data_IF_767010937399
#
_entry.id   IF_767010937399
#
_cell.length_a   1.000
_cell.length_b   1.000
_cell.length_c   1.000
_cell.angle_alpha   90.00
_cell.angle_beta   90.00
_cell.angle_gamma   90.00
#
_symmetry.space_group_name_H-M   'P 1'
#
loop_
_entity.id
_entity.type
_entity.pdbx_description
1 polymer ?
#
# COMPACT_ATOMS: atom_id res chain seq x y z
N UNK A 1 -3.61 -43.94 -11.55
CA UNK A 1 -4.27 -43.36 -10.96
C UNK A 1 -4.42 -42.09 -10.23
N UNK A 2 -5.22 -41.05 -11.50
CA UNK A 2 -5.22 -39.50 -10.65
C UNK A 2 -6.38 -39.41 -9.91
N UNK A 3 -5.81 -38.83 -8.60
CA UNK A 3 -6.57 -38.69 -7.85
C UNK A 3 -7.50 -37.73 -7.70
N UNK A 4 -8.86 -37.56 -8.31
CA UNK A 4 -9.65 -36.27 -8.45
C UNK A 4 -9.68 -35.30 -7.42
N UNK A 5 -8.82 -34.40 -7.80
CA UNK A 5 -8.82 -33.01 -7.17
C UNK A 5 -9.95 -32.53 -5.98
N UNK A 6 -10.54 -32.85 -4.64
CA UNK A 6 -11.34 -32.75 -3.68
C UNK A 6 -11.67 -31.09 -3.97
N UNK A 7 -12.84 -30.25 -4.77
CA UNK A 7 -13.32 -29.38 -4.87
C UNK A 7 -13.48 -28.97 -3.42
N UNK A 8 -13.14 -28.13 -2.57
CA UNK A 8 -13.04 -27.17 -1.28
C UNK A 8 -13.51 -26.34 -1.51
N UNK A 9 -15.46 -26.34 -1.13
CA UNK A 9 -15.92 -25.48 -1.03
C UNK A 9 -16.07 -24.62 0.09
N UNK A 10 -15.69 -23.13 0.10
CA UNK A 10 -15.46 -22.25 0.93
C UNK A 10 -16.54 -22.07 1.69
N UNK A 11 -17.24 -21.99 3.17
CA UNK A 11 -18.21 -21.73 3.90
C UNK A 11 -18.70 -19.88 3.85
N UNK A 12 -17.42 -19.38 3.78
CA UNK A 12 -17.66 -17.80 3.47
C UNK A 12 -18.58 -17.15 2.43
N UNK A 13 -19.34 -16.27 2.14
CA UNK A 13 -20.06 -15.50 1.40
C UNK A 13 -19.08 -14.86 0.78
N UNK A 14 -18.72 -15.38 -0.19
CA UNK A 14 -17.22 -15.01 -1.36
C UNK A 14 -17.88 -13.67 -1.72
N UNK A 15 -19.03 -13.53 -2.18
CA UNK A 15 -19.57 -12.46 -2.97
C UNK A 15 -20.01 -10.89 -2.15
N UNK A 16 -19.54 -11.21 -1.15
CA UNK A 16 -19.29 -10.44 0.00
C UNK A 16 -18.51 -8.84 -0.15
N UNK A 17 -18.55 -8.13 -0.04
CA UNK A 17 -17.89 -6.53 -0.44
C UNK A 17 -17.02 -6.60 0.96
N UNK A 18 -15.52 -6.42 0.92
CA UNK A 18 -14.64 -5.99 1.67
C UNK A 18 -14.68 -4.55 2.10
N UNK A 19 -15.11 -4.41 3.43
CA UNK A 19 -15.09 -3.02 3.98
C UNK A 19 -15.75 -1.87 2.87
N UNK A 20 -16.90 -2.52 2.37
CA UNK A 20 -17.88 -1.17 1.75
C UNK A 20 -17.28 -1.20 0.37
N UNK A 21 -15.95 -1.42 -0.01
CA UNK A 21 -15.33 -1.24 -1.35
C UNK A 21 -16.11 -2.35 -2.69
N UNK A 22 -15.18 -1.72 -3.69
CA UNK A 22 -15.62 -2.69 -4.51
C UNK A 22 -15.26 -4.08 -4.64
N UNK A 23 -14.52 -4.40 -3.81
CA UNK A 23 -13.43 -6.13 -3.83
C UNK A 23 -14.07 -6.86 -3.03
N UNK A 24 -14.44 -7.83 -3.62
CA UNK A 24 -15.21 -8.54 -3.10
C UNK A 24 -13.96 -9.82 -2.08
N UNK A 25 -14.35 -10.67 -1.52
CA UNK A 25 -13.92 -11.86 -0.63
C UNK A 25 -13.24 -12.59 -1.73
N UNK A 26 -13.83 -12.82 -2.96
CA UNK A 26 -13.98 -13.32 -4.27
C UNK A 26 -12.12 -13.34 -4.73
N UNK A 27 -12.24 -11.82 -4.76
CA UNK A 27 -11.38 -11.46 -5.31
C UNK A 27 -10.06 -11.48 -4.87
N UNK A 28 -9.68 -11.04 -3.41
CA UNK A 28 -8.93 -11.01 -2.36
C UNK A 28 -8.21 -12.69 -2.44
N UNK A 29 -9.00 -13.78 -1.89
CA UNK A 29 -8.84 -15.08 -2.28
C UNK A 29 -8.21 -15.64 -3.26
N UNK A 30 -8.95 -15.25 -4.70
CA UNK A 30 -8.14 -15.56 -5.31
C UNK A 30 -7.24 -15.08 -5.82
N UNK A 31 -6.43 -13.63 -5.38
CA UNK A 31 -5.55 -12.90 -5.27
C UNK A 31 -4.19 -13.86 -4.66
N UNK A 32 -4.94 -14.38 -3.33
CA UNK A 32 -3.74 -14.94 -2.50
C UNK A 32 -3.76 -17.11 -3.24
N UNK A 33 -4.80 -17.41 -3.07
CA UNK A 33 -4.39 -18.36 -4.42
C UNK A 33 -3.31 -18.88 -5.50
N UNK A 34 -3.71 -17.34 -5.94
CA UNK A 34 -2.83 -17.63 -7.46
C UNK A 34 -1.50 -16.97 -7.25
N UNK A 35 -1.15 -16.28 -6.18
CA UNK A 35 0.21 -15.41 -6.18
C UNK A 35 1.08 -15.78 -4.96
N UNK A 36 -0.12 -16.37 -3.72
CA UNK A 36 1.35 -16.50 -2.32
C UNK A 36 1.25 -18.30 -1.79
N UNK A 37 2.31 -18.74 -2.04
CA UNK A 37 3.05 -19.71 -1.78
C UNK A 37 2.37 -20.07 -0.14
N UNK A 38 2.47 -19.02 0.65
CA UNK A 38 2.60 -19.63 2.19
C UNK A 38 0.63 -19.40 2.52
N UNK A 39 -0.01 -18.84 2.06
CA UNK A 39 -1.36 -18.95 1.51
C UNK A 39 -1.65 -20.38 1.27
N UNK A 40 -1.56 -20.74 0.38
CA UNK A 40 -1.76 -22.09 -0.67
C UNK A 40 -1.27 -23.22 0.51
N UNK A 41 -0.18 -23.03 0.94
CA UNK A 41 0.17 -23.85 2.13
C UNK A 41 -0.38 -24.20 3.47
N UNK A 42 -1.19 -22.88 3.32
CA UNK A 42 -1.68 -22.39 5.06
C UNK A 42 -3.01 -23.23 4.84
N UNK A 43 -3.49 -22.75 3.78
CA UNK A 43 -5.14 -23.52 2.96
C UNK A 43 -5.11 -24.48 3.12
N UNK A 44 -4.15 -25.44 2.02
CA UNK A 44 -3.91 -26.85 1.83
C UNK A 44 -5.29 -27.28 1.59
N UNK A 45 -5.81 -28.16 2.39
CA UNK A 45 -7.37 -28.55 1.98
C UNK A 45 -8.78 -28.23 2.86
N UNK A 46 -8.14 -26.80 3.90
CA UNK A 46 -8.90 -26.43 4.67
C UNK A 46 -9.89 -25.34 3.97
N UNK A 47 -11.24 -25.21 4.31
CA UNK A 47 -12.20 -24.05 4.07
C UNK A 47 -11.55 -22.67 4.40
N UNK A 48 -11.69 -22.03 4.13
CA UNK A 48 -12.59 -20.78 4.25
C UNK A 48 -13.57 -20.35 5.21
N UNK A 49 -13.71 -20.07 6.26
CA UNK A 49 -14.65 -19.99 7.99
C UNK A 49 -15.31 -18.58 7.44
N UNK A 50 -14.13 -17.62 8.01
CA UNK A 50 -14.37 -16.43 7.52
C UNK A 50 -13.41 -15.38 7.57
N UNK A 51 -13.91 -13.92 6.51
CA UNK A 51 -12.80 -12.88 5.74
C UNK A 51 -13.37 -12.01 6.77
N UNK A 52 -12.42 -10.97 7.54
CA UNK A 52 -12.88 -10.00 8.26
C UNK A 52 -12.21 -8.61 7.41
N UNK A 53 -12.15 -7.49 7.63
CA UNK A 53 -11.01 -6.65 7.41
C UNK A 53 -11.50 -5.29 8.28
N UNK A 54 -10.39 -4.57 8.74
CA UNK A 54 -10.31 -3.91 9.73
C UNK A 54 -9.43 -2.58 9.09
N UNK A 55 -10.00 -1.45 8.82
CA UNK A 55 -9.10 0.24 8.93
C UNK A 55 -8.06 0.41 9.78
N UNK A 56 -6.43 -0.04 9.14
CA UNK A 56 -5.52 0.32 9.98
C UNK A 56 -4.71 1.59 9.67
N UNK A 57 -5.28 2.37 8.81
CA UNK A 57 -4.40 3.30 8.60
C UNK A 57 -4.34 4.76 9.28
N UNK A 58 -5.17 4.72 10.65
CA UNK A 58 -5.44 5.79 11.58
C UNK A 58 -5.31 6.61 11.06
N UNK A 59 -5.44 7.22 9.80
CA UNK A 59 -4.85 8.92 9.41
C UNK A 59 -3.66 8.75 8.71
N UNK A 60 -2.82 7.70 8.95
CA UNK A 60 -1.43 7.97 8.51
C UNK A 60 -1.25 6.73 7.34
N UNK A 61 -2.75 6.04 6.73
CA UNK A 61 -2.42 5.88 5.59
C UNK A 61 -2.39 6.85 4.22
N UNK A 62 -2.14 8.01 4.74
CA UNK A 62 -2.04 9.20 3.58
C UNK A 62 -3.05 9.48 2.80
N UNK A 63 -3.39 9.43 1.60
CA UNK A 63 -4.81 9.51 0.65
C UNK A 63 -5.14 8.04 0.46
N UNK A 64 -4.77 7.06 0.87
CA UNK A 64 -5.40 5.56 0.93
C UNK A 64 -5.86 5.03 2.30
N UNK A 65 -7.15 3.94 2.21
CA UNK A 65 -7.18 3.51 3.20
C UNK A 65 -6.43 1.85 3.07
N UNK A 66 -6.06 1.64 4.16
CA UNK A 66 -5.21 0.96 4.93
C UNK A 66 -5.81 -0.58 5.40
N UNK A 67 -6.68 -1.56 4.53
CA UNK A 67 -7.39 -2.25 4.92
C UNK A 67 -6.47 -3.70 6.03
N UNK A 68 -6.52 -4.15 6.94
CA UNK A 68 -6.08 -5.19 6.88
C UNK A 68 -7.06 -6.18 7.37
N UNK A 69 -6.89 -7.06 6.21
CA UNK A 69 -7.80 -8.57 5.79
C UNK A 69 -7.18 -9.93 6.70
N UNK A 70 -8.06 -10.26 7.22
CA UNK A 70 -8.27 -11.23 7.86
C UNK A 70 -8.71 -12.43 7.57
N UNK A 71 -8.20 -13.70 7.17
CA UNK A 71 -8.33 -14.97 6.73
C UNK A 71 -8.63 -16.16 7.79
N UNK A 72 -9.89 -16.96 7.87
CA UNK A 72 -9.91 -17.41 8.98
C UNK A 72 -10.10 -19.39 8.51
N UNK A 73 -9.54 -20.24 8.51
CA UNK A 73 -10.04 -21.44 8.02
C UNK A 73 -10.95 -22.08 8.86
N UNK A 74 -11.51 -23.42 8.88
CA UNK A 74 -12.45 -24.10 9.62
C UNK A 74 -11.76 -24.50 10.81
N UNK A 75 -10.77 -25.26 10.61
CA UNK A 75 -9.96 -25.58 11.93
C UNK A 75 -9.03 -24.77 12.70
N UNK A 76 -9.37 -23.30 12.17
CA UNK A 76 -8.28 -22.39 13.11
C UNK A 76 -8.63 -22.14 14.38
N UNK A 77 -7.91 -22.75 15.22
CA UNK A 77 -8.23 -22.83 17.11
C UNK A 77 -7.20 -22.22 17.55
N UNK A 78 -6.07 -21.42 16.65
CA UNK A 78 -5.29 -20.14 17.24
C UNK A 78 -5.07 -19.27 16.02
N UNK A 79 -4.50 -17.74 16.79
CA UNK A 79 -4.11 -16.62 15.84
C UNK A 79 -2.85 -17.17 14.74
N UNK A 80 -1.98 -18.30 15.08
CA UNK A 80 -1.12 -18.74 14.21
C UNK A 80 -1.53 -19.61 12.65
N UNK A 81 -3.15 -19.75 12.72
CA UNK A 81 -4.02 -20.22 11.43
C UNK A 81 -4.47 -19.37 11.13
N UNK A 82 -4.23 -18.18 11.35
CA UNK A 82 -5.12 -17.06 10.68
C UNK A 82 -4.12 -16.58 9.79
N UNK A 83 -4.43 -15.99 8.55
CA UNK A 83 -3.63 -15.34 7.53
C UNK A 83 -4.13 -14.14 7.66
N UNK A 84 -2.90 -13.42 7.48
CA UNK A 84 -3.24 -11.27 7.22
C UNK A 84 -2.74 -11.03 5.96
N UNK A 85 -3.30 -10.03 5.66
CA UNK A 85 -2.64 -9.14 4.38
C UNK A 85 -3.51 -7.90 4.11
N UNK A 86 -2.96 -7.02 3.40
CA UNK A 86 -3.10 -5.63 3.43
C UNK A 86 -4.14 -5.53 2.09
N UNK A 87 -5.01 -4.74 2.01
CA UNK A 87 -5.58 -3.89 1.19
C UNK A 87 -5.09 -2.20 1.35
N UNK A 88 -4.01 -1.66 0.25
CA UNK A 88 -4.03 0.12 0.67
C UNK A 88 -5.08 -0.10 -0.87
N UNK A 89 -6.10 1.00 -0.60
CA UNK A 89 -7.04 1.54 -1.80
C UNK A 89 -7.01 3.06 -1.52
N UNK A 90 -6.75 3.70 -2.62
CA UNK A 90 -6.49 4.92 -2.70
C UNK A 90 -8.22 5.78 -2.48
N UNK A 91 -8.66 6.87 -2.39
CA UNK A 91 -10.01 7.35 -1.28
C UNK A 91 -9.62 8.47 -1.44
N UNK A 92 -10.76 9.11 -2.47
CA UNK A 92 -10.84 10.60 -2.73
C UNK A 92 -11.49 11.13 -1.10
N UNK A 93 -11.73 10.42 -0.15
CA UNK A 93 -12.46 10.92 1.17
C UNK A 93 -10.95 10.98 2.15
N UNK A 94 -10.36 9.70 2.08
CA UNK A 94 -8.70 10.29 2.10
C UNK A 94 -7.71 11.30 2.04
N UNK A 95 -8.44 12.15 0.77
CA UNK A 95 -7.49 12.91 0.13
C UNK A 95 -8.21 14.08 0.65
N UNK A 96 -9.58 14.06 0.92
CA UNK A 96 -10.08 15.18 1.72
C UNK A 96 -9.88 15.43 3.37
N UNK A 97 -9.60 14.17 3.78
CA UNK A 97 -9.29 14.04 5.14
C UNK A 97 -7.45 14.90 5.50
N UNK A 98 -6.85 14.65 4.66
CA UNK A 98 -5.50 15.36 4.60
C UNK A 98 -5.40 16.64 4.12
N UNK A 99 -6.56 16.92 3.05
CA UNK A 99 -6.58 18.53 3.24
C UNK A 99 -7.09 18.89 4.58
N UNK A 100 -7.72 18.90 5.25
CA UNK A 100 -8.29 19.24 6.56
C UNK A 100 -7.16 18.89 7.47
N UNK A 101 -6.63 18.00 7.61
CA UNK A 101 -5.71 17.83 8.51
C UNK A 101 -4.16 17.95 8.57
N UNK A 102 -3.81 18.06 7.59
CA UNK A 102 -2.34 18.41 6.78
C UNK A 102 -2.09 19.63 6.39
N UNK A 103 -3.21 20.61 6.24
CA UNK A 103 -3.29 21.69 5.98
C UNK A 103 -3.13 22.35 4.16
N UNK A 104 -3.66 20.76 3.01
CA UNK A 104 -3.36 20.29 2.17
C UNK A 104 -3.51 21.46 1.12
N UNK A 105 -2.92 22.39 0.77
CA UNK A 105 -3.77 23.41 -0.55
C UNK A 105 -4.18 22.44 -1.32
N UNK A 106 -5.18 21.58 -1.54
CA UNK A 106 -5.13 21.18 -2.90
C UNK A 106 -5.27 22.10 -4.40
N UNK A 107 -6.23 23.21 -4.00
CA UNK A 107 -6.98 24.11 -4.73
C UNK A 107 -6.04 25.03 -5.72
N UNK A 108 -4.66 24.80 -4.51
CA UNK A 108 -3.70 25.76 -5.02
C UNK A 108 -2.89 24.84 -5.77
N UNK A 109 -2.40 23.80 -5.51
CA UNK A 109 -1.99 22.50 -6.33
C UNK A 109 -3.15 22.21 -7.95
N UNK A 110 -4.38 21.82 -7.55
CA UNK A 110 -5.13 21.93 -9.03
C UNK A 110 -4.99 23.12 -9.72
N UNK A 111 -4.84 24.15 -9.62
CA UNK A 111 -4.51 25.18 -10.29
C UNK A 111 -3.25 24.99 -10.51
N UNK A 112 -2.18 24.92 -10.22
CA UNK A 112 -0.94 24.78 -10.35
C UNK A 112 -1.20 23.72 -11.64
N UNK A 113 -1.27 22.75 -11.77
CA UNK A 113 -0.72 21.55 -12.22
C UNK A 113 -2.55 21.60 -13.40
N UNK A 114 -3.09 22.79 -13.65
CA UNK A 114 -4.54 22.17 -13.82
C UNK A 114 -5.07 21.00 -14.35
N UNK A 115 -5.14 20.53 -13.09
CA UNK A 115 -5.34 18.81 -12.84
C UNK A 115 -6.23 18.77 -11.70
N UNK A 116 -7.50 18.13 -11.83
CA UNK A 116 -8.68 17.81 -10.45
C UNK A 116 -7.83 16.49 -9.92
N UNK A 117 -8.10 17.00 -8.62
CA UNK A 117 -7.52 16.22 -7.02
C UNK A 117 -7.68 14.25 -7.48
N UNK A 118 -9.07 14.04 -8.23
CA UNK A 118 -8.94 12.73 -8.58
C UNK A 118 -7.41 11.92 -9.86
N UNK A 119 -7.03 13.00 -10.90
CA UNK A 119 -6.24 12.53 -11.52
C UNK A 119 -4.92 12.59 -10.98
N UNK A 120 -4.88 13.59 -9.83
CA UNK A 120 -3.59 13.41 -9.33
C UNK A 120 -3.67 12.18 -8.43
N UNK A 121 -4.69 11.79 -7.87
CA UNK A 121 -4.99 10.63 -7.01
C UNK A 121 -4.32 9.29 -7.95
N UNK A 122 -5.39 8.99 -8.80
CA UNK A 122 -4.74 8.44 -10.13
C UNK A 122 -3.50 8.42 -10.54
N UNK A 123 -3.12 9.05 -10.82
CA UNK A 123 -1.24 9.26 -11.24
C UNK A 123 -0.67 8.99 -10.09
N UNK A 124 -0.94 8.89 -8.61
CA UNK A 124 0.21 8.16 -7.94
C UNK A 124 0.11 7.21 -7.15
N UNK A 125 -1.60 6.88 -7.36
CA UNK A 125 -1.22 5.23 -7.57
C UNK A 125 -1.06 4.80 -8.49
N UNK A 126 -0.95 5.11 -9.58
CA UNK A 126 -0.36 4.34 -10.96
C UNK A 126 0.93 4.21 -10.81
N UNK A 127 1.84 5.35 -10.33
CA UNK A 127 3.25 5.11 -9.85
C UNK A 127 3.33 3.97 -9.16
N UNK A 128 2.68 4.20 -8.31
CA UNK A 128 2.89 2.98 -7.18
C UNK A 128 2.90 1.40 -7.17
N UNK A 129 1.56 1.68 -8.29
CA UNK A 129 1.37 -0.08 -8.96
C UNK A 129 2.58 -0.21 -9.82
N UNK A 130 3.09 0.40 -10.90
CA UNK A 130 4.16 0.27 -11.47
C UNK A 130 5.21 0.11 -11.02
N UNK A 131 5.54 0.70 -9.45
CA UNK A 131 7.07 0.94 -8.54
C UNK A 131 6.95 -0.49 -8.50
N UNK A 132 5.44 -1.34 -7.54
CA UNK A 132 5.64 -2.69 -7.35
C UNK A 132 5.58 -3.85 -8.01
N UNK A 133 4.87 -3.26 -9.81
CA UNK A 133 5.13 -4.42 -10.51
C UNK A 133 6.38 -4.80 -11.14
N UNK A 134 7.08 -3.27 -11.22
CA UNK A 134 8.14 -3.00 -12.35
C UNK A 134 9.62 -3.54 -11.13
N UNK A 135 9.53 -2.27 -10.48
CA UNK A 135 10.83 -1.63 -10.14
C UNK A 135 11.20 -2.56 -8.88
N UNK A 136 10.33 -2.97 -8.44
CA UNK A 136 10.90 -4.07 -6.87
C UNK A 136 11.40 -5.19 -7.74
N UNK A 137 11.09 -5.90 -8.76
CA UNK A 137 11.54 -7.01 -9.51
C UNK A 137 13.04 -7.14 -8.90
N UNK A 138 14.08 -5.83 -9.75
CA UNK A 138 14.72 -5.37 -10.22
C UNK A 138 15.85 -4.57 -8.69
N UNK A 139 15.22 -4.20 -7.79
CA UNK A 139 15.71 -3.76 -6.40
C UNK A 139 16.15 -4.62 -5.40
N UNK A 140 17.19 -4.62 -4.87
CA UNK A 140 17.99 -5.38 -3.48
C UNK A 140 17.41 -4.70 -2.49
N UNK A 141 16.04 -4.56 -2.24
CA UNK A 141 15.66 -3.97 -1.22
C UNK A 141 14.57 -4.92 -0.67
N UNK A 142 13.98 -4.79 0.97
CA UNK A 142 13.14 -5.55 1.30
C UNK A 142 11.74 -4.72 0.81
N UNK A 143 10.80 -5.50 0.27
CA UNK A 143 9.80 -4.87 0.34
C UNK A 143 8.53 -5.82 0.45
N UNK A 144 7.66 -5.38 0.83
CA UNK A 144 6.30 -5.83 1.35
C UNK A 144 6.47 -6.87 -0.04
N UNK A 145 5.83 -8.27 0.27
CA UNK A 145 5.42 -9.08 -1.53
C UNK A 145 4.35 -8.60 -1.54
N UNK A 146 4.01 -8.32 -3.10
CA UNK A 146 2.53 -7.51 -3.84
C UNK A 146 2.15 -8.73 -4.67
N UNK A 147 0.79 -9.21 -4.09
CA UNK A 147 0.11 -10.33 -4.71
C UNK A 147 -0.38 -9.72 -6.03
N UNK A 148 -0.91 -8.64 -5.99
CA UNK A 148 -2.16 -8.06 -6.88
C UNK A 148 -2.17 -6.59 -7.04
N UNK A 149 -2.11 -5.82 -8.43
CA UNK A 149 -2.29 -4.80 -8.13
C UNK A 149 -3.74 -4.39 -9.19
N UNK A 150 -4.02 -3.14 -9.35
CA UNK A 150 -5.45 -2.72 -9.83
C UNK A 150 -5.30 -1.06 -9.79
N UNK A 151 -4.84 -0.30 -11.32
CA UNK A 151 -4.75 0.85 -11.05
C UNK A 151 -5.94 1.48 -10.88
N UNK A 152 -6.11 2.42 -10.35
CA UNK A 152 -7.09 3.51 -10.30
C UNK A 152 -7.82 4.15 -11.32
N UNK A 153 -9.04 3.77 -11.84
CA UNK A 153 -9.39 4.20 -13.33
C UNK A 153 -10.26 5.70 -13.02
N UNK A 154 -10.29 6.14 -13.68
CA UNK A 154 -10.98 7.43 -13.04
C UNK A 154 -13.26 7.28 -13.52
N UNK A 155 -13.48 7.10 -12.09
CA UNK A 155 -14.87 7.08 -12.31
C UNK A 155 -15.46 5.80 -12.66
N UNK A 156 -14.79 4.28 -13.10
CA UNK A 156 -14.88 3.49 -13.88
C UNK A 156 -14.65 2.44 -12.69
N UNK A 157 -13.30 2.56 -12.18
CA UNK A 157 -12.68 1.59 -11.24
C UNK A 157 -12.00 1.70 -10.06
N UNK A 158 -12.02 1.21 -8.67
CA UNK A 158 -11.41 1.64 -7.78
C UNK A 158 -9.83 0.77 -8.07
N UNK A 159 -9.05 1.59 -7.50
CA UNK A 159 -7.78 1.22 -7.47
C UNK A 159 -7.13 -0.10 -6.34
N UNK A 160 -6.28 -0.79 -6.08
CA UNK A 160 -5.79 -1.20 -4.84
C UNK A 160 -4.47 -1.75 -5.39
N UNK A 161 -3.74 -1.83 -3.97
CA UNK A 161 -2.30 -2.74 -4.42
C UNK A 161 -3.22 -4.19 -2.53
N UNK A 162 -3.01 -5.04 -3.14
CA UNK A 162 -2.76 -6.18 -2.29
C UNK A 162 -2.05 -6.51 -1.97
N UNK A 163 -1.49 -6.73 -0.68
CA UNK A 163 0.13 -7.30 -0.39
C UNK A 163 -0.25 -7.87 1.22
N UNK A 164 1.83 -7.93 0.66
CA UNK A 164 1.81 -8.42 2.21
C UNK A 164 1.68 -8.31 3.77
N UNK A 165 1.11 -8.28 4.60
CA UNK A 165 0.75 -7.69 6.05
C UNK A 165 2.23 -7.97 6.85
N UNK A 166 2.78 -6.54 6.97
CA UNK A 166 4.19 -6.55 7.57
C UNK A 166 4.14 -6.21 9.13
N UNK A 167 2.84 -6.10 9.23
CA UNK A 167 2.72 -5.95 11.33
C UNK A 167 3.39 -6.36 12.19
N UNK A 168 3.81 -7.88 12.20
CA UNK A 168 4.17 -8.43 12.70
C UNK A 168 6.29 -8.68 13.21
N UNK A 169 6.37 -7.59 11.79
CA UNK A 169 7.66 -8.13 11.69
C UNK A 169 8.41 -6.58 11.13
N UNK A 170 7.49 -5.57 11.25
CA UNK A 170 7.24 -4.02 10.64
C UNK A 170 6.90 -3.06 11.54
N UNK A 171 7.43 -2.09 11.78
CA UNK A 171 7.03 -0.73 12.33
C UNK A 171 7.15 0.55 11.59
N UNK A 172 5.69 0.80 11.51
CA UNK A 172 6.60 2.72 10.88
C UNK A 172 6.99 3.39 12.20
N UNK A 173 7.93 4.25 11.75
CA UNK A 173 8.83 4.98 12.18
C UNK A 173 8.33 6.42 12.44
N UNK A 174 7.83 7.31 13.48
CA UNK A 174 7.57 8.70 13.60
C UNK A 174 8.84 9.37 13.09
N UNK A 175 9.42 10.63 12.93
CA UNK A 175 10.51 10.87 12.79
C UNK A 175 11.22 11.32 14.19
N UNK A 176 10.32 11.39 14.95
CA UNK A 176 10.73 12.27 16.53
C UNK A 176 10.65 10.63 17.51
N UNK A 177 10.60 9.45 17.07
CA UNK A 177 11.19 8.20 17.98
C UNK A 177 12.74 7.89 17.62
N UNK A 178 13.01 7.55 18.91
CA UNK A 178 14.32 7.17 19.13
C UNK A 178 14.70 5.99 18.05
N UNK A 179 16.00 5.89 17.22
CA UNK A 179 16.22 4.84 16.69
C UNK A 179 17.88 4.26 16.93
N UNK A 180 18.03 3.40 17.01
CA UNK A 180 19.78 2.92 17.27
C UNK A 180 20.59 2.67 15.76
N UNK A 181 22.14 2.89 16.35
CA UNK A 181 22.89 2.84 15.33
C UNK A 181 23.30 2.02 14.33
N UNK A 182 22.39 0.91 14.75
CA UNK A 182 22.22 -0.59 13.87
C UNK A 182 20.95 -0.04 12.85
N UNK A 183 19.96 0.26 13.50
CA UNK A 183 18.60 0.62 12.98
C UNK A 183 19.00 1.28 11.77
N UNK A 184 19.71 2.80 12.24
CA UNK A 184 20.21 4.03 11.23
C UNK A 184 21.58 3.31 10.04
N UNK A 185 22.30 2.40 10.35
CA UNK A 185 23.08 1.72 9.47
C UNK A 185 22.39 1.03 8.77
N UNK A 186 21.42 0.27 9.16
CA UNK A 186 20.43 -0.44 8.01
C UNK A 186 19.83 0.06 7.11
N UNK A 187 19.08 1.61 7.37
CA UNK A 187 18.16 2.16 6.71
C UNK A 187 19.22 2.81 5.82
N UNK A 188 20.20 3.13 6.05
CA UNK A 188 21.10 4.13 5.20
C UNK A 188 21.66 2.62 4.37
N UNK A 189 22.25 1.82 4.65
CA UNK A 189 22.49 0.52 3.30
C UNK A 189 21.33 0.20 2.60
N UNK A 190 19.90 -0.36 2.61
CA UNK A 190 19.74 -0.43 1.90
C UNK A 190 18.61 1.55 1.02
N UNK A 191 18.96 2.21 1.60
CA UNK A 191 18.95 3.62 0.77
C UNK A 191 19.67 3.33 -0.42
N UNK A 192 20.78 3.27 0.15
CA UNK A 192 22.38 3.03 -0.85
C UNK A 192 22.48 2.11 -2.00
N UNK A 193 21.49 0.92 -1.27
CA UNK A 193 21.43 -0.42 -2.38
C UNK A 193 20.30 0.21 -3.35
N UNK A 194 19.02 0.61 -3.26
CA UNK A 194 18.20 0.99 -4.09
C UNK A 194 18.53 2.22 -4.80
N UNK A 195 19.55 2.96 -4.22
CA UNK A 195 20.15 4.68 -5.03
C UNK A 195 20.61 3.86 -6.15
N UNK A 196 21.69 2.66 -5.88
CA UNK A 196 23.12 2.77 -6.66
C UNK A 196 22.06 1.53 -7.85
N UNK A 197 20.97 0.74 -7.43
CA UNK A 197 20.30 -0.23 -8.46
C UNK A 197 19.48 0.77 -9.46
N UNK A 198 18.82 1.55 -8.81
CA UNK A 198 18.36 2.69 -9.78
C UNK A 198 18.88 3.46 -10.65
N UNK A 199 20.18 3.91 -10.12
CA UNK A 199 21.10 4.37 -11.32
C UNK A 199 22.05 3.57 -11.97
N UNK A 200 21.37 2.08 -12.05
CA UNK A 200 22.62 1.58 -12.80
C UNK A 200 21.36 0.25 -13.73
N UNK A 201 20.22 1.00 -13.83
CA UNK A 201 18.69 -0.06 -14.71
C UNK A 201 19.29 0.91 -15.59
N UNK A 202 18.46 0.11 -16.86
CA UNK A 202 18.25 0.77 -18.66
C UNK A 202 17.64 2.10 -18.21
N UNK A 203 18.44 3.37 -18.70
CA UNK A 203 17.14 4.48 -18.73
C UNK A 203 16.27 4.56 -19.44
N UNK A 204 15.76 3.57 -20.16
CA UNK A 204 14.14 3.34 -20.55
C UNK A 204 13.69 3.06 -20.01
N UNK A 205 13.75 2.31 -18.64
CA UNK A 205 12.95 1.76 -17.84
C UNK A 205 12.20 2.64 -17.41
N UNK A 206 12.99 3.95 -16.61
CA UNK A 206 12.72 5.09 -16.47
C UNK A 206 12.54 6.33 -16.60
N UNK A 207 13.24 6.77 -17.64
CA UNK A 207 13.21 8.33 -18.12
C UNK A 207 11.87 8.95 -19.32
N UNK A 208 11.79 9.68 -18.75
CA UNK A 208 10.41 10.28 -18.87
C UNK A 208 9.07 9.70 -18.16
N UNK A 209 9.23 8.40 -17.38
CA UNK A 209 7.87 8.23 -17.21
C UNK A 209 8.00 8.34 -15.43
N UNK A 210 9.09 8.77 -14.75
CA UNK A 210 8.53 9.57 -13.48
C UNK A 210 9.23 11.17 -14.04
N UNK A 211 8.32 12.02 -12.95
CA UNK A 211 8.83 13.41 -12.62
C UNK A 211 10.27 13.26 -12.42
N UNK A 212 11.06 14.25 -12.48
CA UNK A 212 12.37 14.69 -11.94
C UNK A 212 12.13 15.61 -10.35
N UNK A 213 13.01 15.04 -9.66
CA UNK A 213 12.95 15.39 -8.40
C UNK A 213 12.55 16.97 -8.56
N UNK A 214 12.94 17.61 -9.26
CA UNK A 214 12.03 19.36 -9.02
C UNK A 214 10.64 19.45 -9.51
N UNK A 215 9.94 18.23 -10.41
CA UNK A 215 8.66 18.32 -10.83
C UNK A 215 8.09 17.51 -9.55
N UNK A 216 8.44 16.71 -8.62
CA UNK A 216 8.06 15.85 -7.94
C UNK A 216 8.04 16.52 -6.64
N UNK A 217 9.46 17.07 -6.15
CA UNK A 217 9.36 18.31 -5.68
C UNK A 217 8.45 19.45 -5.47
N UNK A 218 8.07 19.98 -6.62
CA UNK A 218 7.67 20.98 -6.59
C UNK A 218 5.91 20.92 -6.33
N UNK A 219 5.49 19.28 -6.81
CA UNK A 219 4.43 18.14 -6.43
C UNK A 219 4.19 17.70 -5.03
N UNK A 220 5.31 17.71 -4.10
CA UNK A 220 5.39 17.13 -2.78
C UNK A 220 5.69 17.91 -2.22
N UNK A 221 6.44 18.72 -2.19
CA UNK A 221 6.88 20.43 -1.59
C UNK A 221 5.33 20.89 -0.83
N UNK A 222 4.49 21.08 -2.18
CA UNK A 222 2.88 21.66 -1.74
C UNK A 222 2.59 20.60 -0.65
N UNK A 223 2.45 18.98 -1.05
CA UNK A 223 1.98 18.34 -0.59
C UNK A 223 2.67 17.93 1.07
N UNK A 224 3.85 18.29 1.14
CA UNK A 224 4.14 17.81 2.22
C UNK A 224 5.22 19.35 2.93
N UNK A 225 4.62 20.39 2.92
CA UNK A 225 4.92 22.07 3.61
C UNK A 225 4.16 21.94 4.67
N UNK A 226 2.88 21.34 4.76
CA UNK A 226 2.18 21.08 5.97
C UNK A 226 2.91 20.27 7.32
N UNK A 227 3.49 19.13 6.77
CA UNK A 227 4.00 17.84 7.26
C UNK A 227 5.04 18.55 8.34
N UNK A 228 5.79 19.61 7.42
CA UNK A 228 7.07 20.17 8.46
C UNK A 228 6.20 20.27 9.83
N UNK A 229 7.23 20.07 11.07
CA UNK A 229 6.94 20.63 12.71
C UNK A 229 6.63 21.71 12.63
N UNK A 230 5.32 22.26 12.84
CA UNK A 230 5.20 24.03 13.37
C UNK A 230 6.34 24.44 14.85
N UNK A 231 7.01 23.43 15.71
CA UNK A 231 8.37 23.82 16.01
C UNK A 231 8.70 24.84 15.89
N UNK A 232 9.06 25.12 14.37
CA UNK A 232 10.20 26.38 14.37
C UNK A 232 9.09 27.89 14.08
N UNK A 233 7.94 27.62 14.23
CA UNK A 233 7.06 28.76 14.47
C UNK A 233 6.74 29.55 15.80
N UNK A 234 7.25 28.90 16.74
CA UNK A 234 6.61 29.12 18.19
C UNK A 234 8.33 29.82 19.22
N UNK A 235 9.59 29.90 18.47
CA UNK A 235 10.54 30.51 18.63
C UNK A 235 10.65 32.10 18.40
N UNK A 236 9.60 32.71 18.32
CA UNK A 236 10.06 34.49 18.07
C UNK A 236 8.65 34.77 18.84
N UNK A 237 8.62 34.68 19.75
CA UNK A 237 7.59 35.73 20.67
C UNK A 237 8.02 34.98 22.46
N UNK A 238 8.61 35.64 23.40
CA UNK A 238 8.94 36.78 23.98
C UNK A 238 10.41 36.62 24.37
#
# INVERSE_FOLDING_TARGET
MTAAAKEIHDVVDVSKSIYGTSFTVEWLLDSLRKNDKIYQKLHGDKAVKEVTAFDVSGGKGFVSRVLRCTVKFVDSTSEKDVYHTILKIPSMECMKEAKEKCDFDIDNYEKANNKNTYIILAEFHKLECDFYNNITKILDVPCPKVFKTRELILKKEEGVIHMEDLTLRGKVLMFFENINLTQVKCVIRHLAHMHKNILSINPEIWHGKYLNAQEASADFAQLLAPMEPTFLKKSKRE
#
